data_IF_773415307547
#
_entry.id   IF_773415307547
#
_cell.length_a   1.000
_cell.length_b   1.000
_cell.length_c   1.000
_cell.angle_alpha   90.00
_cell.angle_beta   90.00
_cell.angle_gamma   90.00
#
_symmetry.space_group_name_H-M   'P 1'
#
loop_
_entity.id
_entity.type
_entity.pdbx_description
1 polymer ?
#
# COMPACT_ATOMS: atom_id res chain seq x y z
N UNK A 1 -20.71 -5.19 -21.66
CA UNK A 1 -19.54 -5.04 -21.41
C UNK A 1 -19.65 -4.29 -20.18
N UNK A 2 -19.37 -4.90 -19.16
CA UNK A 2 -19.22 -4.33 -17.49
C UNK A 2 -18.55 -5.56 -16.30
N UNK A 3 -19.36 -6.73 -16.94
CA UNK A 3 -18.72 -8.12 -16.02
C UNK A 3 -17.06 -8.21 -16.41
N UNK A 4 -16.86 -8.46 -17.62
CA UNK A 4 -15.40 -7.94 -17.68
C UNK A 4 -14.54 -7.30 -17.43
N UNK A 5 -14.89 -5.91 -17.02
CA UNK A 5 -14.41 -4.81 -16.49
C UNK A 5 -14.12 -4.85 -14.73
N UNK A 6 -15.30 -5.48 -14.10
CA UNK A 6 -15.53 -5.72 -12.98
C UNK A 6 -14.43 -7.00 -12.54
N UNK A 7 -14.77 -8.48 -13.67
CA UNK A 7 -13.76 -9.53 -13.17
C UNK A 7 -12.30 -8.78 -12.99
N UNK A 8 -11.77 -8.49 -14.20
CA UNK A 8 -10.04 -7.82 -13.85
C UNK A 8 -10.16 -6.82 -12.91
N UNK A 9 -11.12 -5.83 -12.68
CA UNK A 9 -10.63 -5.09 -11.09
C UNK A 9 -10.82 -5.86 -9.92
N UNK A 10 -12.09 -6.79 -9.78
CA UNK A 10 -11.63 -7.79 -8.81
C UNK A 10 -10.31 -8.56 -8.90
N UNK A 11 -9.63 -9.27 -9.46
CA UNK A 11 -8.46 -9.77 -9.80
C UNK A 11 -7.22 -9.14 -9.16
N UNK A 12 -7.39 -7.67 -9.94
CA UNK A 12 -5.87 -6.61 -9.43
C UNK A 12 -6.74 -6.20 -8.18
N UNK A 13 -7.68 -6.52 -7.47
CA UNK A 13 -7.46 -6.17 -6.01
C UNK A 13 -7.11 -7.09 -4.93
N UNK A 14 -7.56 -8.26 -5.46
CA UNK A 14 -7.57 -9.56 -5.21
C UNK A 14 -5.57 -9.89 -4.49
N UNK A 15 -5.09 -9.50 -6.33
CA UNK A 15 -3.57 -9.87 -6.16
C UNK A 15 -2.79 -8.87 -5.60
N UNK A 16 -3.23 -7.60 -5.09
CA UNK A 16 -2.54 -6.45 -4.11
C UNK A 16 -2.59 -7.33 -2.86
N UNK A 17 -2.76 -8.25 -2.59
CA UNK A 17 -3.03 -9.18 -0.81
C UNK A 17 -1.46 -9.93 -1.46
N UNK A 18 -0.80 -10.50 -2.54
CA UNK A 18 0.01 -11.26 -2.73
C UNK A 18 1.74 -9.89 -2.32
N UNK A 19 2.40 -11.02 -1.59
CA UNK A 19 3.28 -10.37 -0.94
C UNK A 19 4.54 -10.45 -1.75
N UNK A 20 5.88 -9.73 -1.38
CA UNK A 20 6.87 -10.48 -2.34
C UNK A 20 7.06 -10.24 -3.14
N UNK A 21 6.35 -9.69 -4.07
CA UNK A 21 6.35 -9.45 -5.54
C UNK A 21 7.52 -8.39 -6.00
N UNK A 22 8.38 -8.93 -7.13
CA UNK A 22 9.06 -8.10 -7.86
C UNK A 22 9.09 -7.74 -9.41
N UNK A 23 9.50 -6.88 -9.78
CA UNK A 23 9.63 -6.69 -11.03
C UNK A 23 10.47 -7.91 -11.57
N UNK A 24 10.23 -8.03 -13.16
CA UNK A 24 10.97 -9.56 -13.34
C UNK A 24 11.11 -10.90 -12.78
N UNK A 25 10.27 -10.95 -11.93
CA UNK A 25 9.95 -11.65 -11.03
C UNK A 25 9.25 -13.54 -12.17
N UNK A 26 10.11 -14.84 -11.92
CA UNK A 26 9.65 -15.60 -13.52
C UNK A 26 8.18 -15.70 -13.12
N UNK A 27 7.12 -15.98 -14.58
CA UNK A 27 6.17 -16.48 -14.27
C UNK A 27 5.55 -17.74 -13.10
N UNK A 28 5.99 -18.63 -12.78
CA UNK A 28 5.71 -19.71 -11.75
C UNK A 28 6.01 -19.16 -10.41
N UNK A 29 7.04 -18.09 -10.09
CA UNK A 29 7.24 -17.38 -9.04
C UNK A 29 5.99 -16.29 -9.03
N UNK A 30 5.16 -15.78 -9.89
CA UNK A 30 4.25 -14.92 -9.92
C UNK A 30 2.94 -15.90 -9.32
N UNK A 31 2.45 -17.04 -10.06
CA UNK A 31 1.80 -17.60 -9.71
C UNK A 31 1.80 -17.87 -8.56
N UNK A 32 2.97 -18.99 -7.98
CA UNK A 32 3.13 -19.42 -6.36
C UNK A 32 3.10 -18.41 -5.45
N UNK A 33 2.93 -16.69 -5.97
CA UNK A 33 2.52 -15.68 -5.03
C UNK A 33 1.00 -15.62 -4.99
N UNK A 34 0.26 -15.55 -5.86
CA UNK A 34 -0.74 -15.30 -6.10
C UNK A 34 -1.89 -16.62 -5.36
N UNK A 35 -1.48 -17.89 -5.66
CA UNK A 35 -1.97 -18.86 -4.74
C UNK A 35 -1.79 -18.99 -3.81
N UNK A 36 -1.47 -18.07 -2.91
CA UNK A 36 -1.12 -18.04 -1.42
C UNK A 36 -2.43 -17.03 -0.81
N UNK A 37 -2.75 -16.05 -1.91
CA UNK A 37 -3.96 -15.37 -1.51
C UNK A 37 -4.88 -15.59 -1.51
N UNK A 38 -5.64 -15.95 -0.63
CA UNK A 38 -6.78 -16.80 -0.07
C UNK A 38 -7.85 -16.31 -1.00
N UNK A 39 -8.86 -17.41 -1.56
CA UNK A 39 -9.48 -17.88 -2.51
C UNK A 39 -9.02 -17.16 -3.93
N UNK A 40 -7.89 -17.45 -4.42
CA UNK A 40 -7.52 -16.95 -5.47
C UNK A 40 -7.15 -18.45 -5.98
N UNK A 41 -7.47 -19.17 -6.98
CA UNK A 41 -7.51 -19.99 -8.17
C UNK A 41 -6.22 -20.11 -9.00
N UNK A 42 -5.79 -21.48 -9.20
CA UNK A 42 -4.94 -21.59 -10.13
C UNK A 42 -5.46 -21.19 -11.51
N UNK A 43 -6.51 -20.93 -11.91
CA UNK A 43 -6.43 -20.53 -13.85
C UNK A 43 -7.00 -19.34 -13.33
N UNK A 44 -7.27 -18.92 -12.08
CA UNK A 44 -7.07 -17.46 -11.91
C UNK A 44 -5.54 -16.68 -11.83
N UNK A 45 -4.82 -16.98 -11.18
CA UNK A 45 -3.83 -16.66 -11.56
C UNK A 45 -2.93 -17.00 -12.40
N UNK A 46 -2.97 -18.19 -13.59
CA UNK A 46 -2.44 -18.35 -14.64
C UNK A 46 -2.82 -17.18 -15.17
N UNK A 47 -4.50 -16.45 -15.40
CA UNK A 47 -4.90 -15.78 -16.36
C UNK A 47 -4.41 -14.57 -16.01
N UNK A 48 -4.62 -13.92 -14.38
CA UNK A 48 -4.03 -12.86 -14.26
C UNK A 48 -2.04 -12.58 -14.75
N UNK A 49 -1.55 -13.53 -15.00
CA UNK A 49 0.47 -12.98 -14.86
C UNK A 49 0.55 -13.53 -16.12
N UNK A 50 -0.64 -14.11 -17.24
CA UNK A 50 -0.66 -14.07 -18.91
C UNK A 50 -1.10 -12.81 -19.31
N UNK A 51 -1.75 -11.68 -18.50
CA UNK A 51 -1.99 -10.60 -18.71
C UNK A 51 -0.81 -9.55 -18.19
N UNK A 52 -0.86 -9.45 -16.20
CA UNK A 52 -0.19 -8.40 -15.94
C UNK A 52 1.34 -9.03 -15.76
N UNK A 53 2.17 -7.87 -15.53
CA UNK A 53 4.13 -7.81 -14.73
C UNK A 53 4.02 -6.52 -13.92
N UNK A 54 4.54 -7.37 -12.63
CA UNK A 54 5.04 -6.29 -11.64
C UNK A 54 5.78 -5.37 -12.01
N UNK A 55 5.44 -4.35 -11.89
CA UNK A 55 6.75 -2.98 -11.69
C UNK A 55 6.95 -2.75 -10.81
N UNK A 56 6.40 -2.52 -9.75
CA UNK A 56 6.92 -2.58 -7.57
C UNK A 56 6.17 -2.73 -6.97
N UNK A 57 6.36 -3.35 -6.11
CA UNK A 57 5.51 -3.13 -4.56
C UNK A 57 5.99 -2.63 -3.78
N UNK A 58 5.58 -2.07 -2.84
CA UNK A 58 5.51 -1.54 -1.43
C UNK A 58 4.67 -2.42 -0.22
N UNK A 59 5.66 -3.03 0.18
CA UNK A 59 4.64 -3.82 1.77
C UNK A 59 5.59 -3.24 3.20
N UNK A 60 4.34 -2.03 3.66
CA UNK A 60 4.92 -0.95 5.03
C UNK A 60 4.29 -2.25 6.03
N UNK A 61 5.07 -3.08 6.68
CA UNK A 61 4.75 -3.84 8.42
C UNK A 61 4.24 -2.82 9.28
N UNK A 62 4.69 -1.65 9.10
CA UNK A 62 4.51 -0.80 10.26
C UNK A 62 3.20 0.22 10.41
N UNK A 63 2.98 0.72 8.69
CA UNK A 63 1.56 1.26 8.87
C UNK A 63 0.42 -0.01 7.88
N UNK A 64 0.23 -0.84 8.10
CA UNK A 64 -0.04 -2.17 6.95
C UNK A 64 -0.35 -2.02 5.82
N UNK A 65 0.30 -0.46 5.22
CA UNK A 65 -0.03 -0.16 3.63
C UNK A 65 0.80 -1.13 3.13
N UNK A 66 -0.04 -1.43 2.02
CA UNK A 66 0.30 -2.08 0.89
C UNK A 66 -0.26 -2.04 -0.72
N UNK A 67 0.97 -1.67 -1.21
CA UNK A 67 0.04 -1.32 -3.11
C UNK A 67 1.22 -2.21 -3.78
N UNK A 68 0.90 -2.30 -5.40
CA UNK A 68 1.22 -2.82 -6.39
C UNK A 68 1.54 -2.35 -7.45
N UNK A 69 1.92 -1.83 -8.22
CA UNK A 69 1.72 -1.17 -9.89
C UNK A 69 2.37 -2.60 -10.40
N UNK A 70 1.11 -3.00 -11.55
CA UNK A 70 1.15 -4.01 -12.07
C UNK A 70 1.26 -2.93 -13.91
N UNK A 71 1.82 -4.06 -14.78
CA UNK A 71 1.69 -3.51 -16.04
C UNK A 71 0.60 -4.18 -16.83
N UNK A 72 -0.06 -3.59 -17.63
CA UNK A 72 -0.99 -4.61 -18.61
C UNK A 72 0.06 -5.18 -19.85
N UNK A 73 0.36 -6.02 -20.16
CA UNK A 73 1.87 -6.77 -21.23
C UNK A 73 1.22 -6.39 -22.34
N UNK A 74 -0.08 -6.31 -22.60
CA UNK A 74 -0.91 -6.06 -24.05
C UNK A 74 -0.82 -4.52 -24.27
N UNK A 75 -2.09 -4.01 -23.22
CA UNK A 75 -2.21 -2.41 -23.04
C UNK A 75 -0.92 -1.44 -23.28
N UNK A 76 -0.25 -2.39 -21.97
CA UNK A 76 0.72 -1.16 -21.65
C UNK A 76 0.36 -0.24 -20.55
N UNK A 77 -0.97 -0.13 -20.11
CA UNK A 77 -1.45 0.42 -19.15
C UNK A 77 -1.18 -0.36 -17.54
N UNK A 78 -0.66 0.68 -16.87
CA UNK A 78 -0.37 0.77 -15.78
C UNK A 78 -1.86 0.51 -14.63
N UNK A 79 -1.79 -0.04 -13.77
CA UNK A 79 -2.83 -0.08 -12.97
C UNK A 79 -2.11 -0.43 -11.18
N UNK A 80 -2.18 0.33 -10.63
CA UNK A 80 -2.28 0.51 -9.03
C UNK A 80 -2.86 0.21 -8.28
N UNK A 81 -2.95 -1.30 -7.64
CA UNK A 81 -3.64 -1.94 -6.53
C UNK A 81 -3.05 -1.93 -5.72
N UNK A 82 -4.11 -1.12 -4.74
CA UNK A 82 -4.18 -1.27 -3.17
C UNK A 82 -4.63 -2.74 -2.20
N UNK A 83 -4.10 -3.21 -1.42
CA UNK A 83 -5.07 -3.85 -0.56
C UNK A 83 -5.71 -3.34 0.67
N UNK A 84 -7.20 -3.31 1.66
CA UNK A 84 -7.19 -3.42 2.58
C UNK A 84 -6.65 -4.30 3.51
N UNK A 85 -7.05 -3.38 4.56
CA UNK A 85 -6.43 -4.12 6.03
C UNK A 85 -6.63 -5.60 5.66
N UNK A 86 -6.00 -6.72 6.21
CA UNK A 86 -5.61 -8.08 6.23
C UNK A 86 -5.69 -8.58 7.70
N UNK A 87 -6.45 -8.24 8.52
CA UNK A 87 -6.65 -8.70 9.83
C UNK A 87 -8.27 -9.28 10.11
N UNK A 88 -8.24 -10.62 10.76
CA UNK A 88 -9.43 -10.83 11.71
C UNK A 88 -8.72 -10.84 13.05
N UNK A 89 -7.79 -10.29 13.45
CA UNK A 89 -7.31 -9.96 14.77
C UNK A 89 -7.28 -8.95 14.84
N UNK A 90 -7.78 -8.44 16.48
CA UNK A 90 -7.92 -7.48 17.12
C UNK A 90 -6.93 -6.79 18.05
N UNK A 91 -5.76 -7.84 18.15
CA UNK A 91 -4.09 -7.19 18.23
C UNK A 91 -3.31 -7.08 17.02
N UNK A 92 -3.72 -7.49 16.01
CA UNK A 92 -2.38 -6.54 14.96
C UNK A 92 -2.30 -5.61 14.80
N UNK A 93 -1.16 -4.93 14.65
CA UNK A 93 -0.64 -3.23 14.43
C UNK A 93 -1.69 -3.17 13.17
N UNK A 94 -2.55 -4.28 12.42
CA UNK A 94 -3.37 -3.15 11.54
C UNK A 94 -4.19 -2.95 11.92
N UNK A 95 -5.16 -3.84 12.62
CA UNK A 95 -6.27 -2.97 13.89
C UNK A 95 -5.85 -1.66 14.68
N UNK A 96 -4.39 -2.32 15.38
CA UNK A 96 -4.57 -1.34 16.90
C UNK A 96 -3.77 0.44 15.85
N UNK A 97 -2.88 0.45 15.41
CA UNK A 97 -2.39 1.78 14.65
C UNK A 97 -3.86 2.14 13.85
N UNK A 98 -4.26 1.01 12.66
CA UNK A 98 -5.56 1.84 11.72
C UNK A 98 -7.15 1.74 12.63
N UNK A 99 -6.67 1.65 13.44
CA UNK A 99 -8.16 1.87 14.41
C UNK A 99 -8.66 2.74 15.36
N UNK A 100 -6.97 2.95 16.10
CA UNK A 100 -7.08 4.11 16.69
C UNK A 100 -6.99 5.15 15.89
N UNK A 101 -6.19 5.83 14.87
CA UNK A 101 -6.28 6.84 14.34
C UNK A 101 -7.92 6.42 12.95
N UNK A 102 -7.93 5.94 12.87
CA UNK A 102 -9.54 5.84 12.36
C UNK A 102 -10.81 5.82 12.79
N UNK A 103 -10.60 5.30 14.47
CA UNK A 103 -11.38 5.92 15.38
C UNK A 103 -11.30 7.38 16.32
N UNK A 104 -10.18 8.06 16.10
CA UNK A 104 -9.85 9.20 16.67
C UNK A 104 -9.89 10.34 15.46
N UNK A 105 -9.61 9.92 14.17
CA UNK A 105 -9.45 10.65 13.38
C UNK A 105 -9.55 10.94 12.19
N UNK A 106 -10.15 9.18 11.75
CA UNK A 106 -11.40 9.15 10.21
C UNK A 106 -10.49 8.82 9.09
N UNK A 107 -9.07 8.95 9.37
CA UNK A 107 -8.00 8.50 8.37
C UNK A 107 -6.79 8.07 8.94
N UNK A 108 -5.79 7.11 8.88
CA UNK A 108 -4.65 6.57 9.26
C UNK A 108 -3.67 7.68 8.34
N UNK A 109 -3.25 8.66 9.00
CA UNK A 109 -2.35 9.59 8.55
C UNK A 109 -0.88 9.38 7.86
N UNK A 110 -0.30 8.27 8.64
CA UNK A 110 0.99 7.42 8.09
C UNK A 110 0.76 6.23 6.79
N UNK A 111 -0.88 5.89 7.09
CA UNK A 111 -1.15 5.26 5.44
C UNK A 111 -0.91 5.96 4.30
N UNK A 112 -2.09 7.35 4.77
CA UNK A 112 -1.91 7.84 3.38
C UNK A 112 -0.79 8.68 3.09
N UNK A 113 0.28 9.08 4.49
CA UNK A 113 1.64 9.53 3.84
C UNK A 113 2.27 8.86 2.83
N UNK A 114 2.43 7.41 3.10
CA UNK A 114 3.21 6.01 2.86
C UNK A 114 2.39 5.74 0.96
N UNK A 115 1.16 5.95 0.82
CA UNK A 115 0.39 5.61 -0.34
C UNK A 115 1.35 7.25 -1.13
N UNK A 116 1.07 8.27 -0.41
CA UNK A 116 1.47 10.11 -1.43
C UNK A 116 2.93 9.80 -2.06
N UNK A 117 4.03 9.23 -0.67
CA UNK A 117 5.47 8.88 -0.81
C UNK A 117 5.53 8.02 -2.05
N UNK A 118 4.86 6.51 -1.87
CA UNK A 118 5.00 5.24 -2.84
C UNK A 118 4.58 6.24 -4.59
N UNK A 119 3.28 6.83 -4.52
CA UNK A 119 3.10 7.47 -5.43
C UNK A 119 3.98 8.34 -6.43
N UNK A 120 4.30 9.56 -5.50
CA UNK A 120 5.20 10.61 -5.53
C UNK A 120 7.03 9.71 -6.17
N UNK A 121 7.15 8.80 -5.58
CA UNK A 121 8.26 8.06 -6.17
C UNK A 121 7.97 7.27 -7.25
N UNK A 122 6.98 6.64 -7.86
CA UNK A 122 6.36 5.84 -9.16
C UNK A 122 5.97 7.22 -10.08
N UNK A 123 6.09 8.11 -10.06
CA UNK A 123 5.71 9.12 -11.40
C UNK A 123 6.91 9.81 -11.63
N UNK A 124 8.27 10.10 -11.16
CA UNK A 124 9.10 10.99 -11.24
C UNK A 124 10.13 10.17 -12.01
N UNK A 125 11.26 11.14 -12.49
CA UNK A 125 12.41 9.98 -12.98
C UNK A 125 12.92 9.67 -12.36
N UNK A 126 13.55 8.13 -12.23
CA UNK A 126 14.61 7.51 -10.99
C UNK A 126 15.98 8.45 -10.98
N UNK A 127 15.85 9.59 -11.99
CA UNK A 127 17.15 10.74 -11.63
C UNK A 127 17.09 12.04 -10.91
N UNK A 128 16.08 11.96 -10.74
CA UNK A 128 15.66 13.22 -9.71
C UNK A 128 14.81 12.83 -8.46
N UNK A 129 15.22 13.94 -7.04
CA UNK A 129 14.98 13.72 -5.59
C UNK A 129 13.24 14.17 -5.85
N UNK A 130 12.45 13.56 -4.62
CA UNK A 130 11.00 13.51 -4.67
C UNK A 130 10.87 13.71 -3.11
N UNK A 131 10.21 14.72 -2.87
CA UNK A 131 9.65 15.00 -1.54
C UNK A 131 9.14 13.94 -1.14
N UNK A 132 9.25 13.48 0.34
CA UNK A 132 8.97 12.36 1.50
C UNK A 132 8.23 12.83 2.37
N UNK A 133 7.06 12.80 2.59
CA UNK A 133 6.29 13.11 3.98
C UNK A 133 6.72 11.84 4.96
N UNK A 134 6.17 12.69 6.42
CA UNK A 134 6.12 11.77 7.41
C UNK A 134 5.27 12.82 8.56
N UNK A 135 4.26 11.80 9.23
CA UNK A 135 3.38 12.86 10.34
C UNK A 135 4.42 12.48 11.56
N UNK A 136 4.57 13.55 12.60
CA UNK A 136 5.29 13.24 13.67
C UNK A 136 3.93 14.05 15.05
N UNK A 137 4.02 13.26 15.79
CA UNK A 137 2.96 13.46 16.74
C UNK A 137 3.67 14.54 17.75
N UNK A 138 3.55 15.55 18.08
CA UNK A 138 4.16 16.54 19.17
C UNK A 138 3.90 16.36 20.40
N UNK A 139 4.55 16.20 21.17
CA UNK A 139 3.91 16.31 22.35
C UNK A 139 4.39 17.74 22.59
N UNK A 140 3.01 18.81 23.08
CA UNK A 140 3.09 20.15 23.49
C UNK A 140 3.66 19.39 24.75
N UNK A 141 4.75 20.44 25.83
CA UNK A 141 4.91 20.79 27.02
C UNK A 141 3.38 21.98 27.62
N UNK A 142 2.71 20.19 28.55
CA UNK A 142 1.73 21.42 29.02
C UNK A 142 2.49 22.07 30.58
N UNK A 143 2.59 23.31 29.93
CA UNK A 143 2.44 24.27 31.36
C UNK A 143 1.70 23.72 32.59
N UNK A 144 2.39 23.17 33.71
CA UNK A 144 2.56 22.23 34.78
C UNK A 144 1.09 21.96 35.21
N UNK A 145 0.46 21.00 35.98
CA UNK A 145 -0.89 20.45 36.50
C UNK A 145 -2.03 20.54 35.91
N UNK A 146 -2.34 19.16 34.95
CA UNK A 146 -3.68 18.67 34.91
C UNK A 146 -3.19 17.21 34.51
N UNK A 147 -3.25 16.48 35.61
CA UNK A 147 -3.23 14.88 35.19
C UNK A 147 -4.63 14.56 34.20
N UNK A 148 -5.42 15.42 33.06
CA UNK A 148 -5.85 14.59 31.95
C UNK A 148 -5.33 15.26 30.40
N UNK A 149 -5.18 14.56 29.88
CA UNK A 149 -5.06 14.34 28.38
C UNK A 149 -3.96 15.58 28.17
N UNK A 150 -2.96 15.24 27.55
CA UNK A 150 -1.90 16.15 26.65
C UNK A 150 -2.49 16.80 25.46
N UNK A 151 -2.35 17.46 25.00
CA UNK A 151 -2.98 18.01 23.29
C UNK A 151 -1.47 17.80 22.78
N UNK A 152 -1.91 16.52 21.74
CA UNK A 152 -1.07 16.60 20.88
C UNK A 152 -1.39 17.52 19.60
N UNK A 153 -0.08 17.69 18.81
CA UNK A 153 -0.16 18.49 17.72
C UNK A 153 0.45 17.51 16.36
N UNK A 154 -0.04 17.35 15.44
CA UNK A 154 0.28 16.28 14.23
C UNK A 154 1.15 17.50 13.35
N UNK A 155 2.43 17.21 13.53
CA UNK A 155 3.37 18.27 12.17
C UNK A 155 3.93 16.90 10.93
N UNK A 156 4.22 17.63 9.80
CA UNK A 156 4.21 17.69 8.85
C UNK A 156 6.16 17.66 8.71
N UNK A 157 6.81 16.44 8.44
CA UNK A 157 8.02 16.31 8.47
C UNK A 157 8.23 16.41 6.92
N UNK A 158 9.49 16.48 5.92
CA UNK A 158 10.00 16.74 4.81
C UNK A 158 11.15 15.96 4.50
N UNK A 159 11.76 14.99 4.04
CA UNK A 159 12.53 14.34 3.33
C UNK A 159 12.57 14.02 2.32
N UNK A 160 14.03 13.64 1.56
CA UNK A 160 14.20 13.70 -0.09
C UNK A 160 14.41 12.45 0.11
N UNK A 161 13.94 11.68 -1.42
CA UNK A 161 14.31 10.18 -1.50
C UNK A 161 14.32 9.77 -3.00
N UNK A 162 15.31 9.70 -3.71
CA UNK A 162 15.33 9.05 -5.43
C UNK A 162 13.74 8.15 -5.27
N UNK A 163 13.61 8.51 -6.82
CA UNK A 163 12.40 8.07 -7.20
C UNK A 163 12.71 6.42 -7.99
N UNK A 164 11.25 5.92 -8.32
CA UNK A 164 11.58 4.32 -8.21
C UNK A 164 11.64 3.66 -9.61
N UNK A 165 10.84 4.71 -10.65
CA UNK A 165 10.85 4.27 -12.13
C UNK A 165 11.34 5.88 -12.92
#
# INVERSE_FOLDING_TARGET
MVIKSLFNDALLAQAAYATKLTAGMKESEFIDALLRVSGVTQAQAEYFVSKYRVVEQVENADTGFSATLFENKETLEYHLATRGTDSSNPLNPDWIDANVDNLFHGASYDQVAVLLNFYLRLTHAQTETVAQFAFEELVLASDAQTKHRHPSLMAQKQTSYYALI
#
